data_IF_377900366872
#
_entry.id   IF_377900366872
#
_cell.length_a   1.000
_cell.length_b   1.000
_cell.length_c   1.000
_cell.angle_alpha   90.00
_cell.angle_beta   90.00
_cell.angle_gamma   90.00
#
_symmetry.space_group_name_H-M   'P 1'
#
loop_
_entity.id
_entity.type
_entity.pdbx_description
1 polymer ?
#
# COMPACT_ATOMS: atom_id res chain seq x y z
N UNK A 1 -37.34 -35.70 -23.76
CA UNK A 1 -35.61 -36.18 -23.54
C UNK A 1 -34.95 -35.44 -24.45
N UNK A 2 -33.91 -34.15 -23.98
CA UNK A 2 -33.27 -33.10 -24.36
C UNK A 2 -32.37 -34.13 -25.24
N UNK A 3 -31.99 -34.40 -26.45
CA UNK A 3 -30.33 -34.75 -26.67
C UNK A 3 -29.84 -33.63 -26.43
N UNK A 4 -28.70 -33.88 -25.56
CA UNK A 4 -27.26 -32.88 -25.61
C UNK A 4 -26.81 -33.20 -26.52
N UNK A 5 -26.01 -32.03 -27.24
CA UNK A 5 -25.22 -32.30 -28.35
C UNK A 5 -23.80 -32.22 -27.70
N UNK A 6 -23.07 -33.26 -27.65
CA UNK A 6 -21.34 -33.45 -27.50
C UNK A 6 -20.67 -32.93 -27.71
N UNK A 7 -21.14 -31.91 -29.37
CA UNK A 7 -19.91 -30.94 -29.60
C UNK A 7 -20.40 -29.49 -29.16
N UNK A 8 -21.83 -29.23 -28.56
CA UNK A 8 -21.71 -27.53 -27.50
C UNK A 8 -21.14 -28.28 -26.13
N UNK A 9 -21.17 -29.31 -26.00
CA UNK A 9 -20.43 -29.60 -24.21
C UNK A 9 -18.85 -28.50 -24.57
N UNK A 10 -18.32 -29.18 -25.41
CA UNK A 10 -16.45 -29.11 -25.38
C UNK A 10 -16.32 -28.22 -25.60
N UNK A 11 -17.00 -27.03 -26.53
CA UNK A 11 -16.20 -25.56 -26.97
C UNK A 11 -17.22 -24.88 -25.48
N UNK A 12 -18.37 -25.22 -25.01
CA UNK A 12 -18.25 -24.65 -23.38
C UNK A 12 -17.17 -24.84 -22.38
N UNK A 13 -16.74 -26.20 -22.24
CA UNK A 13 -15.30 -26.41 -21.75
C UNK A 13 -14.35 -25.89 -21.97
N UNK A 14 -13.85 -25.63 -23.09
CA UNK A 14 -12.81 -24.68 -23.79
C UNK A 14 -12.93 -23.33 -23.58
N UNK A 15 -13.73 -22.74 -23.77
CA UNK A 15 -14.30 -21.35 -23.13
C UNK A 15 -13.94 -21.28 -21.63
N UNK A 16 -14.97 -21.96 -20.89
CA UNK A 16 -14.00 -21.90 -19.34
C UNK A 16 -12.79 -22.18 -19.03
N UNK A 17 -11.96 -23.08 -19.67
CA UNK A 17 -10.84 -24.17 -19.80
C UNK A 17 -9.82 -21.91 -19.67
N UNK A 18 -9.90 -21.96 -21.22
CA UNK A 18 -9.62 -20.55 -21.18
C UNK A 18 -9.58 -19.20 -21.01
N UNK A 19 -10.81 -19.09 -20.14
CA UNK A 19 -10.75 -18.19 -18.83
C UNK A 19 -10.57 -18.27 -17.61
N UNK A 20 -10.46 -19.54 -16.77
CA UNK A 20 -9.66 -20.30 -16.04
C UNK A 20 -8.20 -20.31 -16.50
N UNK A 21 -7.99 -18.64 -16.26
CA UNK A 21 -6.31 -18.63 -15.98
C UNK A 21 -6.30 -18.18 -14.65
N UNK A 22 -6.32 -19.44 -14.41
CA UNK A 22 -5.36 -19.47 -12.83
C UNK A 22 -3.89 -18.91 -12.45
N UNK A 23 -4.82 -17.37 -12.21
CA UNK A 23 -3.59 -16.42 -11.84
C UNK A 23 -2.81 -17.29 -11.08
N UNK A 24 -1.33 -17.29 -11.48
CA UNK A 24 -0.03 -17.73 -10.70
C UNK A 24 0.50 -16.98 -9.92
N UNK A 25 -0.21 -17.16 -8.27
CA UNK A 25 -0.16 -16.81 -7.26
C UNK A 25 1.92 -16.87 -6.79
N UNK A 26 2.22 -15.88 -6.74
CA UNK A 26 3.32 -16.47 -6.10
C UNK A 26 3.43 -16.88 -4.59
N UNK A 27 3.58 -17.81 -4.46
CA UNK A 27 3.46 -18.80 -3.15
C UNK A 27 4.32 -18.22 -2.39
N UNK A 28 5.58 -17.73 -2.96
CA UNK A 28 7.23 -17.68 -2.09
C UNK A 28 6.77 -16.39 -1.03
N UNK A 29 6.73 -16.88 -0.12
CA UNK A 29 6.77 -16.36 1.45
C UNK A 29 7.63 -15.37 0.66
N UNK A 30 7.29 -13.67 1.29
CA UNK A 30 8.48 -12.50 1.71
C UNK A 30 9.46 -13.12 2.31
N UNK A 31 10.67 -12.72 2.31
CA UNK A 31 11.60 -13.35 3.77
C UNK A 31 11.14 -12.23 4.91
N UNK A 32 11.05 -12.95 5.82
CA UNK A 32 10.65 -12.48 7.24
C UNK A 32 11.96 -11.60 7.96
N UNK A 33 12.00 -10.72 7.82
CA UNK A 33 13.19 -9.66 8.63
C UNK A 33 12.22 -9.57 9.98
N UNK A 34 13.31 -9.64 11.54
CA UNK A 34 12.87 -9.02 12.46
C UNK A 34 13.80 -7.75 12.50
N UNK A 35 14.48 -7.19 12.10
CA UNK A 35 15.20 -6.05 12.19
C UNK A 35 14.06 -4.54 12.18
N UNK A 36 13.69 -3.99 13.36
CA UNK A 36 13.01 -2.59 12.84
C UNK A 36 13.68 -2.26 11.74
N UNK A 37 12.88 -1.56 11.07
CA UNK A 37 12.94 -0.26 9.86
C UNK A 37 14.11 -1.06 8.69
N UNK A 38 14.06 -2.56 8.63
CA UNK A 38 15.01 -2.98 7.44
C UNK A 38 13.94 -2.89 6.36
N UNK A 39 12.82 -3.28 6.44
CA UNK A 39 11.45 -3.31 5.73
C UNK A 39 10.58 -2.37 6.30
N UNK A 40 10.18 -1.43 4.56
CA UNK A 40 8.83 -0.46 4.47
C UNK A 40 7.84 -0.92 3.73
N UNK A 41 6.63 -1.08 4.05
CA UNK A 41 5.70 -1.09 3.21
C UNK A 41 5.02 0.30 2.56
N UNK A 42 4.95 0.78 1.57
CA UNK A 42 4.23 1.75 1.58
C UNK A 42 2.71 1.98 0.70
N UNK A 43 2.27 2.71 0.67
CA UNK A 43 0.95 2.40 0.03
C UNK A 43 -0.18 4.03 0.08
N UNK A 44 -0.71 4.40 -0.93
CA UNK A 44 -1.41 5.86 -1.39
C UNK A 44 -2.40 5.33 -1.17
N UNK A 45 -3.47 5.93 -0.15
CA UNK A 45 -5.25 5.44 0.18
C UNK A 45 -5.76 6.85 -0.40
N UNK A 46 -6.24 6.45 -0.63
CA UNK A 46 -7.37 7.40 -1.80
C UNK A 46 -8.51 8.09 -0.59
N UNK A 47 -8.39 9.78 -0.75
CA UNK A 47 -9.67 9.79 0.73
C UNK A 47 -10.86 11.11 -0.65
N UNK A 48 -11.61 11.49 0.33
CA UNK A 48 -12.20 12.29 0.08
C UNK A 48 -11.45 14.14 0.30
N UNK A 49 -11.59 15.10 -0.53
CA UNK A 49 -11.17 16.34 -0.68
C UNK A 49 -10.98 16.82 0.88
N UNK A 50 -9.71 16.92 1.46
CA UNK A 50 -9.57 17.31 2.65
C UNK A 50 -9.65 19.05 2.84
N UNK A 51 -10.44 19.90 3.80
CA UNK A 51 -10.51 21.38 3.88
C UNK A 51 -9.15 21.69 3.61
N UNK A 52 -7.72 21.29 3.31
CA UNK A 52 -6.59 21.55 3.38
C UNK A 52 -6.29 21.53 1.94
N UNK A 53 -6.82 20.53 0.74
CA UNK A 53 -7.23 20.34 -0.44
C UNK A 53 -6.17 18.82 -0.73
N UNK A 54 -6.00 18.21 0.07
CA UNK A 54 -5.48 16.98 -0.33
C UNK A 54 -6.60 16.02 -0.40
N UNK A 55 -6.34 15.12 -1.36
CA UNK A 55 -7.38 13.59 -1.51
C UNK A 55 -6.75 12.24 -1.66
N UNK A 56 -5.05 12.42 -0.83
CA UNK A 56 -4.75 11.07 -0.80
C UNK A 56 -3.27 11.17 0.50
N UNK A 57 -3.56 9.88 0.91
CA UNK A 57 -2.79 9.69 2.15
C UNK A 57 -1.70 8.73 1.83
N UNK A 58 -0.60 9.20 1.45
CA UNK A 58 0.61 8.17 1.80
C UNK A 58 1.28 7.67 2.81
N UNK A 59 1.06 6.58 3.16
CA UNK A 59 1.00 5.92 4.18
C UNK A 59 2.47 4.84 3.91
N UNK A 60 2.89 4.72 5.18
CA UNK A 60 4.44 3.93 4.92
C UNK A 60 4.03 3.27 6.46
N UNK A 61 4.57 1.42 6.44
CA UNK A 61 4.48 0.87 7.77
C UNK A 61 5.82 0.47 7.80
N UNK A 62 6.27 0.28 9.39
CA UNK A 62 7.25 -1.07 9.44
C UNK A 62 6.73 -2.01 10.12
N UNK A 63 6.82 -3.49 9.54
CA UNK A 63 5.76 -4.24 9.64
C UNK A 63 6.06 -5.12 11.26
N UNK A 64 7.55 -4.61 11.90
CA UNK A 64 7.96 -5.30 13.31
C UNK A 64 8.02 -4.55 13.95
N UNK A 65 7.53 -3.48 13.88
CA UNK A 65 7.42 -2.19 15.47
C UNK A 65 6.03 -1.49 14.98
N UNK A 66 5.18 -1.84 14.40
CA UNK A 66 4.12 -1.26 13.80
C UNK A 66 4.14 0.36 13.64
N UNK A 67 5.61 0.66 13.58
CA UNK A 67 5.69 1.93 13.13
C UNK A 67 4.62 2.23 12.01
N UNK A 68 3.72 3.54 12.42
CA UNK A 68 3.53 4.12 10.93
C UNK A 68 3.92 5.18 10.59
N UNK A 69 4.13 6.12 9.27
CA UNK A 69 4.51 7.25 9.16
C UNK A 69 2.94 7.99 8.04
N UNK A 70 2.85 8.74 8.15
CA UNK A 70 1.59 9.24 7.10
C UNK A 70 1.90 10.53 6.74
N UNK A 71 2.06 11.23 5.14
CA UNK A 71 2.00 12.05 4.28
C UNK A 71 0.52 12.73 4.13
N UNK A 72 -0.20 13.42 4.14
CA UNK A 72 -1.12 14.09 3.11
C UNK A 72 -0.83 14.60 1.75
N UNK A 73 -1.27 14.33 0.59
CA UNK A 73 -0.72 15.11 -0.39
C UNK A 73 -2.00 15.48 -1.22
N UNK A 74 -2.57 16.59 -2.31
CA UNK A 74 -2.65 16.76 -3.00
C UNK A 74 -3.03 15.87 -4.57
N UNK A 75 -1.69 15.24 -4.84
CA UNK A 75 -1.94 14.65 -6.00
C UNK A 75 -1.25 13.25 -5.72
N UNK A 76 -1.16 12.39 -6.48
CA UNK A 76 -0.65 10.89 -7.07
C UNK A 76 0.50 10.74 -7.17
N UNK A 77 1.12 12.12 -7.59
CA UNK A 77 2.81 12.49 -8.10
C UNK A 77 3.80 12.27 -6.92
N UNK A 78 3.29 11.57 -5.87
CA UNK A 78 3.97 11.60 -4.61
C UNK A 78 5.23 10.99 -4.59
N UNK A 79 6.33 11.10 -5.30
CA UNK A 79 7.36 10.41 -5.00
C UNK A 79 8.33 11.80 -4.80
N UNK A 80 8.26 12.61 -4.87
CA UNK A 80 9.00 13.74 -3.84
C UNK A 80 8.90 13.65 -2.21
N UNK A 81 7.30 13.33 -2.24
CA UNK A 81 6.95 13.20 -0.07
C UNK A 81 7.28 11.71 -0.19
N UNK A 82 7.43 10.96 -0.79
CA UNK A 82 8.02 9.87 -0.44
C UNK A 82 8.99 9.65 -0.16
N UNK A 83 10.20 10.16 -0.39
CA UNK A 83 11.62 10.61 -0.53
C UNK A 83 11.74 11.19 0.25
N UNK A 84 10.92 12.59 0.75
CA UNK A 84 10.91 13.28 2.09
C UNK A 84 10.98 12.53 3.16
N UNK A 85 9.57 11.87 3.79
CA UNK A 85 9.17 10.92 4.19
C UNK A 85 9.89 9.85 4.58
N UNK A 86 10.67 9.05 3.79
CA UNK A 86 11.72 7.95 4.09
C UNK A 86 13.03 8.80 4.45
N UNK A 87 13.20 9.48 4.22
CA UNK A 87 14.75 10.47 4.54
C UNK A 87 14.39 10.81 5.97
N UNK A 88 12.67 11.53 6.22
CA UNK A 88 12.90 11.74 7.93
C UNK A 88 12.85 10.63 8.49
N UNK A 89 12.35 9.67 8.43
CA UNK A 89 12.45 8.17 9.08
C UNK A 89 13.97 7.80 9.64
N UNK A 90 14.82 8.14 8.41
CA UNK A 90 16.10 7.60 8.61
C UNK A 90 16.73 8.90 9.27
N UNK A 91 16.56 9.73 9.36
CA UNK A 91 17.41 10.91 10.16
C UNK A 91 17.10 11.07 11.82
N UNK A 92 15.70 10.55 11.37
CA UNK A 92 15.00 10.62 12.80
C UNK A 92 15.65 9.61 13.99
N UNK A 93 15.59 8.67 12.94
CA UNK A 93 16.02 6.96 14.07
C UNK A 93 17.11 6.57 13.76
N UNK A 94 18.17 7.49 12.99
CA UNK A 94 19.14 6.99 13.07
C UNK A 94 19.59 5.44 12.21
N UNK A 95 18.65 5.12 10.99
CA UNK A 95 18.12 4.20 10.61
C UNK A 95 17.98 4.48 9.16
N UNK A 96 18.71 2.82 8.33
CA UNK A 96 18.75 2.76 6.73
C UNK A 96 17.63 2.28 6.83
N UNK A 97 16.16 1.97 5.77
CA UNK A 97 15.51 1.45 4.80
C UNK A 97 16.35 0.69 3.74
N UNK A 98 16.44 -0.79 4.14
CA UNK A 98 17.26 -1.83 2.99
C UNK A 98 16.24 -1.87 2.16
N UNK A 99 14.72 -2.04 2.34
CA UNK A 99 13.91 -2.82 1.51
C UNK A 99 12.66 -1.70 1.46
N UNK A 100 11.87 -0.82 0.15
CA UNK A 100 10.92 -0.63 0.44
C UNK A 100 9.63 -1.42 -0.76
N UNK A 101 8.58 -1.58 0.05
CA UNK A 101 8.04 -2.33 -0.68
C UNK A 101 6.80 -1.55 -1.32
N UNK A 102 6.19 -1.58 -2.41
CA UNK A 102 5.22 -1.07 -2.99
C UNK A 102 4.11 -1.87 -3.61
N UNK A 103 2.74 -1.63 -3.59
CA UNK A 103 1.79 -2.08 -4.68
C UNK A 103 2.13 -1.57 -6.33
N UNK A 104 2.12 -1.91 -7.38
CA UNK A 104 2.47 -1.49 -8.44
C UNK A 104 1.88 -0.64 -9.43
N UNK A 105 1.22 0.32 -8.82
CA UNK A 105 0.41 1.69 -8.47
C UNK A 105 1.81 2.30 -9.42
N UNK A 106 1.23 3.27 -10.87
CA UNK A 106 2.51 3.66 -11.60
C UNK A 106 3.09 4.66 -10.90
N UNK A 107 1.99 5.38 -9.72
CA UNK A 107 2.77 6.88 -9.04
C UNK A 107 4.06 6.47 -8.17
N UNK A 108 4.29 5.31 -7.58
CA UNK A 108 5.03 4.71 -7.23
C UNK A 108 6.30 3.92 -7.65
N UNK A 109 6.04 3.63 -8.92
CA UNK A 109 7.09 2.77 -9.74
C UNK A 109 7.78 3.74 -10.82
N UNK A 110 7.88 4.93 -10.89
CA UNK A 110 8.62 5.86 -11.61
C UNK A 110 10.05 5.60 -12.24
N UNK A 111 10.79 5.80 -12.90
CA UNK A 111 12.27 6.00 -13.21
C UNK A 111 12.89 6.50 -12.17
N UNK A 112 12.47 7.45 -11.93
CA UNK A 112 13.19 8.14 -11.25
C UNK A 112 13.25 8.00 -9.42
N UNK A 113 12.28 7.24 -9.28
CA UNK A 113 12.65 6.74 -7.79
C UNK A 113 12.96 5.59 -7.88
N UNK A 114 12.71 4.51 -8.81
CA UNK A 114 13.89 3.37 -8.89
C UNK A 114 15.48 3.81 -9.04
N UNK A 115 15.74 4.43 -9.69
CA UNK A 115 16.90 5.11 -9.49
C UNK A 115 18.04 5.70 -8.21
N UNK A 116 16.44 6.35 -7.49
CA UNK A 116 17.18 6.75 -6.30
C UNK A 116 17.08 5.76 -5.33
N UNK A 117 16.60 4.96 -5.29
CA UNK A 117 16.49 3.82 -4.76
C UNK A 117 17.87 3.05 -4.38
N UNK A 118 18.06 2.83 -6.10
CA UNK A 118 19.36 2.10 -6.69
C UNK A 118 20.77 2.98 -5.68
N UNK A 119 20.54 4.12 -6.41
CA UNK A 119 21.69 5.04 -6.10
C UNK A 119 22.21 5.22 -4.07
N UNK A 120 20.55 4.61 -3.62
CA UNK A 120 21.14 4.56 -1.87
C UNK A 120 21.06 3.42 -1.37
N UNK A 121 21.11 2.22 -2.66
CA UNK A 121 21.35 1.12 -2.09
C UNK A 121 20.19 0.42 -1.54
N UNK A 122 18.75 0.99 -1.76
CA UNK A 122 17.85 0.76 -0.79
C UNK A 122 17.07 -0.58 -2.40
N UNK A 123 16.79 -1.55 -2.11
CA UNK A 123 15.89 -2.97 -2.13
C UNK A 123 14.04 -1.99 -3.18
N UNK A 124 14.06 -1.81 -4.26
CA UNK A 124 12.70 -1.58 -4.50
C UNK A 124 12.10 -3.31 -4.83
N UNK A 125 10.74 -3.08 -3.84
CA UNK A 125 10.11 -4.49 -4.26
C UNK A 125 8.50 -3.77 -4.58
N UNK A 126 8.45 -4.36 -5.99
CA UNK A 126 6.90 -4.32 -6.41
C UNK A 126 6.21 -5.03 -6.34
N UNK A 127 5.32 -5.26 -5.59
CA UNK A 127 4.15 -6.11 -5.64
C UNK A 127 3.56 -6.55 -7.30
N UNK A 128 3.06 -7.17 -7.72
CA UNK A 128 2.72 -7.87 -8.74
C UNK A 128 1.21 -7.52 -8.38
N UNK A 129 0.38 -7.05 -9.42
CA UNK A 129 -1.22 -6.67 -9.29
C UNK A 129 -1.69 -8.10 -9.21
N UNK A 130 -2.70 -8.28 -8.20
CA UNK A 130 -3.50 -9.51 -7.87
C UNK A 130 -2.76 -10.70 -6.60
N UNK A 131 -1.92 -10.00 -6.13
CA UNK A 131 -1.10 -11.19 -4.91
C UNK A 131 -1.15 -10.33 -3.74
N UNK A 132 -2.49 -10.41 -3.01
CA UNK A 132 -3.09 -9.80 -1.64
C UNK A 132 -1.84 -10.48 -0.57
N UNK A 133 -1.93 -11.12 -0.69
CA UNK A 133 -0.60 -12.19 0.27
C UNK A 133 0.78 -11.09 0.24
N UNK A 134 1.06 -10.58 -0.78
CA UNK A 134 2.49 -9.88 -0.67
C UNK A 134 2.46 -8.32 -0.04
N UNK A 135 1.16 -7.55 0.06
CA UNK A 135 0.81 -6.56 0.47
C UNK A 135 -0.35 -6.31 1.44
N UNK A 136 -0.15 -7.74 1.69
CA UNK A 136 -1.54 -7.62 3.15
C UNK A 136 -1.06 -6.70 4.35
N UNK A 137 0.49 -6.86 4.73
CA UNK A 137 0.49 -5.53 5.98
C UNK A 137 0.35 -4.05 5.81
N UNK A 138 0.57 -3.99 4.58
CA UNK A 138 0.38 -1.96 3.63
C UNK A 138 -1.22 -2.37 4.42
N UNK A 139 -2.09 -3.11 3.56
CA UNK A 139 -3.56 -3.17 3.66
C UNK A 139 -4.18 -3.27 4.89
N UNK A 140 -3.82 -4.11 5.38
CA UNK A 140 -4.59 -3.94 7.26
C UNK A 140 -3.93 -2.44 7.78
N UNK A 141 -2.76 -2.18 7.96
CA UNK A 141 -1.78 -1.13 8.34
C UNK A 141 -2.96 0.35 7.88
N UNK A 142 -3.04 0.04 6.63
CA UNK A 142 -3.80 1.87 5.81
C UNK A 142 -5.52 1.67 6.64
N UNK A 143 -5.97 0.11 6.48
CA UNK A 143 -7.44 0.25 6.92
C UNK A 143 -7.17 0.63 8.52
N UNK A 144 -6.35 -0.02 8.97
CA UNK A 144 -6.39 0.26 10.99
C UNK A 144 -6.34 1.81 11.13
N UNK A 145 -5.73 2.15 10.46
CA UNK A 145 -5.87 3.85 10.72
C UNK A 145 -7.00 4.55 9.94
N UNK A 146 -7.39 4.31 9.19
CA UNK A 146 -8.43 4.98 8.40
C UNK A 146 -9.20 4.51 9.12
N UNK A 147 -9.78 3.24 9.61
CA UNK A 147 -10.70 3.05 10.75
C UNK A 147 -10.87 3.99 12.28
N UNK A 148 -9.50 4.23 12.61
CA UNK A 148 -9.27 5.08 13.70
C UNK A 148 -9.32 6.53 13.39
N UNK A 149 -9.60 6.74 12.52
CA UNK A 149 -9.33 8.56 11.95
C UNK A 149 -10.83 8.80 11.89
N UNK A 150 -11.41 7.79 10.98
CA UNK A 150 -13.41 7.80 11.06
C UNK A 150 -13.76 7.42 12.82
N UNK A 151 -13.38 6.97 13.71
CA UNK A 151 -13.78 6.63 14.92
C UNK A 151 -14.00 8.27 15.56
N UNK A 152 -12.43 8.39 15.39
CA UNK A 152 -11.94 9.81 15.86
C UNK A 152 -12.95 10.87 15.18
N UNK A 153 -13.12 10.95 13.80
CA UNK A 153 -14.19 12.07 13.58
C UNK A 153 -15.75 12.34 13.88
N UNK A 154 -15.88 10.60 13.76
CA UNK A 154 -17.66 10.78 14.53
C UNK A 154 -17.46 10.75 15.50
N UNK A 155 -16.71 10.31 16.96
CA UNK A 155 -16.71 10.45 18.47
C UNK A 155 -16.75 12.03 18.60
N UNK A 156 -15.87 12.68 17.92
CA UNK A 156 -15.69 14.08 18.20
C UNK A 156 -17.27 15.07 17.11
N UNK A 157 -17.73 14.09 16.32
CA UNK A 157 -19.03 15.06 15.80
C UNK A 157 -18.18 16.38 14.81
N UNK A 158 -16.89 15.81 14.07
CA UNK A 158 -16.44 16.22 13.13
C UNK A 158 -16.54 16.19 11.76
N UNK A 159 -16.43 17.37 10.97
CA UNK A 159 -16.87 17.18 9.20
C UNK A 159 -15.40 16.22 9.05
N UNK A 160 -15.89 15.42 7.70
CA UNK A 160 -15.13 13.95 7.12
C UNK A 160 -13.28 14.85 6.67
N UNK A 161 -13.76 16.21 6.18
CA UNK A 161 -13.11 16.96 5.48
C UNK A 161 -11.78 16.87 6.45
N UNK A 162 -11.58 16.81 7.61
CA UNK A 162 -10.69 16.82 8.80
C UNK A 162 -9.94 15.85 8.56
N UNK A 163 -10.02 14.35 7.76
CA UNK A 163 -9.28 13.70 7.66
C UNK A 163 -7.75 13.30 7.94
N UNK A 164 -6.83 14.30 7.30
CA UNK A 164 -5.72 14.27 7.62
C UNK A 164 -5.29 15.04 9.28
N UNK A 165 -5.83 15.57 9.98
CA UNK A 165 -5.83 15.56 11.51
C UNK A 165 -5.91 14.50 12.40
N UNK A 166 -7.35 13.73 11.84
CA UNK A 166 -7.51 12.41 12.66
C UNK A 166 -6.53 11.31 12.20
N UNK A 167 -6.04 11.49 10.94
CA UNK A 167 -4.85 10.23 10.76
C UNK A 167 -3.99 10.35 11.18
N UNK A 168 -3.54 11.86 11.44
CA UNK A 168 -2.55 12.06 12.33
C UNK A 168 -2.33 11.81 13.46
N UNK A 169 -3.21 12.23 14.24
CA UNK A 169 -3.44 11.77 15.13
C UNK A 169 -3.74 10.60 15.69
N UNK A 170 -4.25 9.57 14.99
CA UNK A 170 -4.24 8.22 14.97
C UNK A 170 -3.29 7.54 15.25
N UNK A 171 -2.22 7.69 13.86
CA UNK A 171 -0.42 7.51 13.62
C UNK A 171 -0.10 7.89 15.26
N UNK A 172 -0.29 8.62 15.64
CA UNK A 172 0.58 9.27 17.09
C UNK A 172 -0.03 8.46 18.17
N UNK A 173 -1.20 8.06 18.50
CA UNK A 173 -1.51 7.21 19.60
C UNK A 173 -1.22 6.17 19.03
N UNK A 174 -0.92 5.11 18.07
CA UNK A 174 -0.57 3.96 17.79
C UNK A 174 0.76 3.87 17.99
N UNK A 175 1.92 4.72 17.42
CA UNK A 175 3.46 4.73 17.82
C UNK A 175 3.77 4.83 18.91
#
# INVERSE_FOLDING_TARGET
MYDINEDEITEEWEVCAMNDNHKQISRVPMPKTNRAFHTLFVDIIVMTQAITGEQYALHAVCPVIKFHALAAVDSKAVIPDMKAMIQQIEQTLKTHIEVIHTDGESSLNGLAFRNWCRDRHTLLHITVPDTPEQNGPSERAGGLITKRARHKIQGANLPVVLWPFAMKASIFTIN
#
